data_IF_212565067094
#
_entry.id   IF_212565067094
#
_cell.length_a   1.000
_cell.length_b   1.000
_cell.length_c   1.000
_cell.angle_alpha   90.00
_cell.angle_beta   90.00
_cell.angle_gamma   90.00
#
_symmetry.space_group_name_H-M   'P 1'
#
loop_
_entity.id
_entity.type
_entity.pdbx_description
1 polymer ?
#
# COMPACT_ATOMS: atom_id res chain seq x y z
N UNK A 1 -7.17 25.21 -44.81
CA UNK A 1 -8.26 24.42 -44.33
C UNK A 1 -7.80 22.62 -44.67
N UNK A 2 -7.38 22.20 -45.20
CA UNK A 2 -7.10 20.49 -44.74
C UNK A 2 -5.88 20.19 -44.13
N UNK A 3 -4.96 21.46 -44.80
CA UNK A 3 -4.09 21.20 -43.94
C UNK A 3 -3.53 21.66 -42.72
N UNK A 4 -4.07 22.34 -42.59
CA UNK A 4 -4.08 22.68 -40.58
C UNK A 4 -4.96 21.80 -40.13
N UNK A 5 -5.69 21.28 -40.02
CA UNK A 5 -6.32 20.08 -39.58
C UNK A 5 -5.76 18.65 -39.34
N UNK A 6 -4.44 18.26 -40.09
CA UNK A 6 -3.53 18.07 -39.95
C UNK A 6 -2.53 17.68 -39.20
N UNK A 7 -1.92 18.92 -38.88
CA UNK A 7 -1.14 19.26 -37.82
C UNK A 7 -1.85 18.92 -36.43
N UNK A 8 -2.74 19.91 -36.27
CA UNK A 8 -3.92 19.66 -35.01
C UNK A 8 -3.83 18.28 -34.85
N UNK A 9 -4.23 17.26 -35.69
CA UNK A 9 -4.06 15.96 -35.31
C UNK A 9 -2.95 15.17 -34.94
N UNK A 10 -1.95 15.84 -35.31
CA UNK A 10 -0.53 15.12 -34.74
C UNK A 10 -0.15 15.72 -33.52
N UNK A 11 -0.42 17.26 -33.45
CA UNK A 11 -0.79 17.52 -31.48
C UNK A 11 -1.15 16.73 -30.71
N UNK A 12 -2.61 16.48 -31.42
CA UNK A 12 -3.23 15.67 -30.23
C UNK A 12 -3.38 14.54 -30.06
N UNK A 13 -1.92 13.83 -31.25
CA UNK A 13 -1.94 12.07 -30.67
C UNK A 13 -0.87 11.91 -30.30
N UNK A 14 0.25 12.81 -30.32
CA UNK A 14 1.14 13.41 -29.20
C UNK A 14 1.13 13.64 -27.48
N UNK A 15 0.30 14.28 -27.53
CA UNK A 15 -0.46 14.70 -26.04
C UNK A 15 -0.93 13.40 -25.61
N UNK A 16 -1.89 12.68 -26.44
CA UNK A 16 -2.54 11.84 -25.87
C UNK A 16 -1.63 10.45 -26.04
N UNK A 17 0.08 9.96 -26.44
CA UNK A 17 0.96 9.04 -25.95
C UNK A 17 1.29 9.58 -24.97
N UNK A 18 1.89 11.06 -24.77
CA UNK A 18 2.10 11.16 -23.86
C UNK A 18 1.71 10.99 -22.35
N UNK A 19 0.50 11.23 -22.57
CA UNK A 19 -0.73 10.96 -21.77
C UNK A 19 -1.10 9.26 -21.10
N UNK A 20 -0.72 8.46 -22.44
CA UNK A 20 -1.22 7.10 -22.45
C UNK A 20 0.40 6.42 -21.22
N UNK A 21 1.43 7.38 -21.65
CA UNK A 21 2.71 6.61 -21.27
C UNK A 21 2.50 7.12 -19.70
N UNK A 22 2.37 8.61 -19.11
CA UNK A 22 2.37 8.90 -17.88
C UNK A 22 1.37 7.86 -17.10
N UNK A 23 0.24 8.04 -17.50
CA UNK A 23 -0.50 6.58 -17.03
C UNK A 23 0.05 5.48 -16.61
N UNK A 24 0.43 4.49 -17.94
CA UNK A 24 1.37 3.35 -17.39
C UNK A 24 2.32 3.48 -16.61
N UNK A 25 3.31 4.53 -16.79
CA UNK A 25 4.42 4.24 -14.85
C UNK A 25 3.57 4.73 -14.11
N UNK A 26 2.61 5.24 -14.41
CA UNK A 26 2.24 5.69 -12.28
C UNK A 26 1.48 4.05 -11.94
N UNK A 27 0.99 3.49 -13.13
CA UNK A 27 0.47 1.99 -12.61
C UNK A 27 1.45 0.90 -12.47
N UNK A 28 2.34 1.08 -12.85
CA UNK A 28 3.58 0.20 -12.19
C UNK A 28 4.11 0.15 -11.02
N UNK A 29 3.84 1.88 -10.63
CA UNK A 29 4.40 2.38 -9.09
C UNK A 29 3.91 1.67 -7.97
N UNK A 30 2.30 0.81 -8.32
CA UNK A 30 2.06 0.89 -6.50
C UNK A 30 1.69 -1.08 -6.22
N UNK A 31 3.20 -1.23 -6.85
CA UNK A 31 3.36 -2.69 -6.40
C UNK A 31 4.07 -2.97 -4.97
N UNK A 32 3.41 -2.02 -3.83
CA UNK A 32 3.76 -2.23 -2.34
C UNK A 32 4.17 -3.74 -2.36
N UNK A 33 5.83 -3.61 -1.81
CA UNK A 33 6.54 -4.92 -0.94
C UNK A 33 5.86 -4.94 0.56
N UNK A 34 4.62 -5.89 0.88
CA UNK A 34 4.36 -5.98 2.22
C UNK A 34 4.91 -7.05 2.75
N UNK A 35 5.81 -6.40 3.39
CA UNK A 35 6.88 -7.24 5.02
C UNK A 35 6.32 -7.44 6.08
N UNK A 36 6.05 -9.02 6.29
CA UNK A 36 5.92 -9.24 7.96
C UNK A 36 6.48 -7.90 8.86
N UNK A 37 6.11 -7.83 10.09
CA UNK A 37 6.56 -6.90 11.00
C UNK A 37 6.37 -7.75 12.39
N UNK A 38 7.16 -7.45 13.85
CA UNK A 38 7.24 -8.45 14.39
C UNK A 38 6.78 -7.20 15.77
N UNK A 39 5.19 -7.65 16.40
CA UNK A 39 5.20 -6.58 17.35
C UNK A 39 5.58 -7.13 18.76
N UNK A 40 5.74 -6.46 19.44
CA UNK A 40 6.43 -7.13 21.11
C UNK A 40 5.45 -6.51 21.73
N UNK A 41 4.83 -7.18 23.08
CA UNK A 41 3.79 -7.14 24.06
C UNK A 41 5.24 -7.13 25.41
N UNK A 42 4.97 -6.10 26.07
CA UNK A 42 5.61 -5.81 27.38
C UNK A 42 4.53 -6.42 28.18
N UNK A 43 5.07 -6.36 29.52
CA UNK A 43 4.29 -6.76 30.68
C UNK A 43 3.36 -4.85 31.07
N UNK A 44 2.31 -4.94 31.32
CA UNK A 44 1.59 -3.74 31.40
C UNK A 44 0.90 -3.58 29.90
N UNK A 45 1.49 -3.82 28.84
CA UNK A 45 0.79 -3.46 27.85
C UNK A 45 -0.62 -4.73 27.33
N UNK A 46 -1.19 -4.59 26.54
CA UNK A 46 -2.35 -5.25 26.10
C UNK A 46 -2.28 -6.45 25.06
N UNK A 47 -2.39 -7.47 25.05
CA UNK A 47 -2.48 -8.42 23.95
C UNK A 47 -2.99 -8.39 22.70
N UNK A 48 -4.47 -7.83 23.39
CA UNK A 48 -5.14 -7.80 21.79
C UNK A 48 -5.13 -6.23 21.45
N UNK A 49 -4.40 -5.29 22.00
CA UNK A 49 -3.89 -4.01 20.91
C UNK A 49 -2.74 -4.97 20.20
N UNK A 50 -2.07 -5.23 20.32
CA UNK A 50 -1.22 -6.28 19.54
C UNK A 50 -2.25 -6.91 17.75
N UNK A 51 -2.94 -7.60 19.02
CA UNK A 51 -3.83 -8.82 17.95
C UNK A 51 -4.61 -7.64 17.01
N UNK A 52 -4.99 -6.35 17.38
CA UNK A 52 -5.88 -5.61 16.35
C UNK A 52 -4.82 -4.73 15.43
N UNK A 53 -3.62 -4.68 15.78
CA UNK A 53 -2.66 -3.84 15.26
C UNK A 53 -2.27 -4.78 14.04
N UNK A 54 -2.15 -6.32 14.11
CA UNK A 54 -0.98 -6.76 13.46
C UNK A 54 -2.04 -7.37 11.95
N UNK A 55 -1.54 -6.98 10.67
CA UNK A 55 -0.86 -7.74 9.81
C UNK A 55 -1.39 -9.04 9.16
N UNK A 56 -1.86 -9.61 8.02
CA UNK A 56 -1.61 -11.02 7.77
C UNK A 56 -0.30 -11.46 7.60
N UNK A 57 0.30 -11.97 8.35
CA UNK A 57 1.99 -12.63 8.24
C UNK A 57 2.82 -11.86 9.23
N UNK A 58 2.20 -11.09 9.77
CA UNK A 58 3.18 -10.33 11.03
C UNK A 58 3.15 -11.22 12.72
N UNK A 59 4.20 -11.19 13.18
CA UNK A 59 4.36 -11.96 14.30
C UNK A 59 4.40 -11.12 15.51
N UNK A 60 3.38 -11.99 16.32
CA UNK A 60 3.47 -11.16 17.95
C UNK A 60 4.13 -11.75 18.87
N UNK A 61 4.98 -11.38 19.60
CA UNK A 61 6.27 -11.96 21.05
C UNK A 61 5.58 -11.05 22.19
N UNK A 62 5.02 -12.60 23.16
CA UNK A 62 4.66 -11.35 23.87
C UNK A 62 5.70 -11.89 24.98
N UNK A 63 6.46 -11.08 25.71
CA UNK A 63 6.81 -11.02 27.19
C UNK A 63 6.24 -11.42 27.97
N UNK A 64 7.38 -12.36 29.01
CA UNK A 64 7.15 -13.05 30.23
C UNK A 64 6.18 -12.36 31.24
N UNK A 65 5.05 -12.32 31.16
CA UNK A 65 4.21 -11.83 32.46
C UNK A 65 2.43 -12.41 33.02
N UNK A 66 2.19 -11.63 33.76
CA UNK A 66 0.41 -12.10 33.63
C UNK A 66 -0.37 -11.09 33.17
N UNK A 67 -1.33 -11.55 31.84
CA UNK A 67 -2.14 -10.47 31.43
C UNK A 67 -3.57 -11.40 31.79
N UNK A 68 -4.62 -10.27 32.37
CA UNK A 68 -5.42 -10.57 32.60
C UNK A 68 -6.33 -9.84 31.54
N UNK A 69 -6.57 -10.63 30.65
CA UNK A 69 -7.95 -10.13 29.92
C UNK A 69 -8.55 -10.90 29.12
N UNK A 70 -9.62 -10.68 28.16
CA UNK A 70 -10.37 -11.10 27.16
C UNK A 70 -9.74 -10.68 25.88
N UNK A 71 -9.25 -12.24 25.26
CA UNK A 71 -9.18 -11.87 23.91
C UNK A 71 -10.55 -12.84 22.71
N UNK A 72 -10.43 -11.54 21.88
CA UNK A 72 -11.06 -12.01 20.41
C UNK A 72 -10.36 -11.85 19.56
N UNK A 73 -9.60 -13.42 18.98
CA UNK A 73 -9.44 -13.35 17.65
C UNK A 73 -9.83 -13.96 16.39
#
# INVERSE_FOLDING_TARGET
MKSERRGKLGERKEKVLICALLFATLAFISVGCASADTIYVNPEESIRTAVNAANSGDTIIVRGGTYTENINV
#
